data_IF_508579450070
#
_entry.id   IF_508579450070
#
_cell.length_a   1.000
_cell.length_b   1.000
_cell.length_c   1.000
_cell.angle_alpha   90.00
_cell.angle_beta   90.00
_cell.angle_gamma   90.00
#
_symmetry.space_group_name_H-M   'P 1'
#
loop_
_entity.id
_entity.type
_entity.pdbx_description
1 polymer ?
#
# COMPACT_ATOMS: atom_id res chain seq x y z
N UNK A 1 12.22 10.82 13.09
CA UNK A 1 13.71 10.19 13.00
C UNK A 1 14.45 9.57 11.70
N UNK A 2 13.53 8.25 12.09
CA UNK A 2 13.64 7.10 10.66
C UNK A 2 14.05 7.86 9.42
N UNK A 3 13.28 8.98 8.83
CA UNK A 3 12.62 9.29 7.27
C UNK A 3 14.15 10.13 7.25
N UNK A 4 14.48 10.74 8.11
CA UNK A 4 15.81 12.07 7.29
C UNK A 4 16.69 10.66 7.54
N UNK A 5 17.07 9.34 7.95
CA UNK A 5 18.32 8.42 7.34
C UNK A 5 18.08 7.65 6.59
N UNK A 6 16.70 7.34 6.15
CA UNK A 6 16.31 6.16 4.93
C UNK A 6 16.18 6.37 3.66
N UNK A 7 16.95 5.79 2.82
CA UNK A 7 17.37 5.85 1.49
C UNK A 7 16.43 5.52 1.08
N UNK A 8 15.66 4.34 1.61
CA UNK A 8 14.19 3.54 0.90
C UNK A 8 13.18 3.18 2.05
N UNK A 9 12.25 4.14 1.81
CA UNK A 9 11.19 4.18 3.51
C UNK A 9 9.86 2.54 2.34
N UNK A 10 9.82 1.43 3.29
CA UNK A 10 8.67 0.59 2.56
C UNK A 10 7.27 0.95 3.93
N UNK A 11 6.23 0.88 3.36
CA UNK A 11 5.16 1.30 4.39
C UNK A 11 4.40 -0.66 4.76
N UNK A 12 4.20 -0.67 5.83
CA UNK A 12 3.48 -2.16 6.17
C UNK A 12 3.03 -1.63 7.76
N UNK A 13 2.12 -0.11 6.98
CA UNK A 13 1.08 0.14 8.42
C UNK A 13 0.19 -0.35 8.07
N UNK A 14 -1.54 -0.92 8.57
CA UNK A 14 -2.04 -0.68 8.41
C UNK A 14 -3.40 0.18 8.03
N UNK A 15 -4.12 0.09 7.44
CA UNK A 15 -4.57 1.36 7.16
C UNK A 15 -6.06 1.83 8.49
N UNK A 16 -5.77 3.27 8.83
CA UNK A 16 -6.72 3.27 10.37
C UNK A 16 -6.68 5.20 9.99
N UNK A 17 -7.95 5.52 10.36
CA UNK A 17 -8.27 7.16 10.68
C UNK A 17 -6.91 7.64 10.91
N UNK A 18 -5.72 7.35 11.63
CA UNK A 18 -4.42 8.04 11.92
C UNK A 18 -3.39 7.98 10.79
N UNK A 19 -4.01 6.78 9.60
CA UNK A 19 -2.84 6.62 8.78
C UNK A 19 -3.77 6.86 7.94
N UNK A 20 -4.60 7.60 7.78
CA UNK A 20 -5.06 8.01 5.85
C UNK A 20 -4.02 8.78 5.88
N UNK A 21 -3.80 9.18 4.71
CA UNK A 21 -2.73 10.54 4.00
C UNK A 21 -1.09 10.70 4.66
N UNK A 22 -1.01 9.25 5.48
CA UNK A 22 0.70 9.70 6.04
C UNK A 22 1.66 9.78 5.61
N UNK A 23 1.76 9.50 3.80
CA UNK A 23 2.75 10.10 3.18
C UNK A 23 2.28 11.52 2.50
N UNK A 24 2.07 12.44 2.97
CA UNK A 24 1.59 13.49 2.80
C UNK A 24 3.24 14.65 2.29
N UNK A 25 2.37 16.09 2.31
CA UNK A 25 3.90 16.66 2.12
C UNK A 25 4.94 17.00 3.11
N UNK A 26 4.36 16.93 4.51
CA UNK A 26 5.59 16.97 5.85
C UNK A 26 6.00 15.81 6.01
N UNK A 27 5.68 14.37 5.84
CA UNK A 27 6.22 13.45 5.24
C UNK A 27 7.39 13.45 4.15
N UNK A 28 7.16 13.91 3.49
CA UNK A 28 7.75 13.76 2.07
C UNK A 28 9.10 15.11 2.60
N UNK A 29 8.57 15.88 2.84
CA UNK A 29 9.83 17.04 3.30
C UNK A 29 10.81 16.34 4.08
N UNK A 30 10.68 15.46 4.97
CA UNK A 30 11.46 14.90 6.20
C UNK A 30 12.17 13.71 5.71
N UNK A 31 11.94 13.11 4.15
CA UNK A 31 12.42 12.31 3.62
C UNK A 31 14.30 12.57 3.31
N UNK A 32 15.24 11.77 3.39
CA UNK A 32 16.50 12.30 2.61
C UNK A 32 16.33 12.39 1.21
N UNK A 33 17.17 13.27 0.88
CA UNK A 33 17.21 13.93 -0.37
C UNK A 33 17.25 12.54 -1.36
N UNK A 34 16.44 12.01 -2.84
CA UNK A 34 16.91 11.26 -3.37
C UNK A 34 15.90 9.88 -2.78
N UNK A 35 15.31 9.63 -1.82
CA UNK A 35 14.68 8.81 -1.27
C UNK A 35 13.50 8.20 -1.96
N UNK A 36 13.13 6.71 -1.85
CA UNK A 36 12.23 6.19 -2.47
C UNK A 36 11.48 5.63 -1.64
N UNK A 37 9.68 5.60 -1.82
CA UNK A 37 9.00 5.27 -1.35
C UNK A 37 8.54 3.49 -1.95
N UNK A 38 8.04 2.63 -1.01
CA UNK A 38 7.74 1.42 -1.84
C UNK A 38 6.61 1.32 -0.55
N UNK A 39 5.12 1.03 -1.26
CA UNK A 39 3.76 0.97 -0.86
C UNK A 39 2.76 -0.59 -1.26
N UNK A 40 2.97 -1.09 -0.80
CA UNK A 40 1.90 -2.71 -0.66
C UNK A 40 1.30 -2.61 0.37
N UNK A 41 0.89 -1.61 0.87
CA UNK A 41 0.35 -2.06 1.87
C UNK A 41 -0.94 -1.45 1.50
N UNK A 42 -1.45 -0.41 1.43
CA UNK A 42 -2.89 0.38 1.45
C UNK A 42 -2.55 1.53 0.67
N UNK A 43 -3.47 2.16 -0.78
CA UNK A 43 -3.23 3.01 -1.43
C UNK A 43 -3.60 4.29 -0.49
N UNK A 44 -4.61 4.37 0.25
CA UNK A 44 -4.80 5.61 1.17
C UNK A 44 -3.95 6.11 2.23
N UNK A 45 -2.44 5.21 2.66
CA UNK A 45 -1.45 6.05 3.19
C UNK A 45 -1.03 7.23 2.26
N UNK A 46 -1.29 6.86 0.86
CA UNK A 46 -0.20 8.16 -0.27
C UNK A 46 -1.72 9.07 -0.12
N UNK A 47 -1.54 10.47 0.22
CA UNK A 47 -1.57 11.80 -0.23
C UNK A 47 -1.15 11.71 -1.79
N UNK A 48 -2.45 11.18 -2.93
CA UNK A 48 -1.96 10.88 -4.21
C UNK A 48 -1.15 12.53 -4.92
N UNK A 49 -2.04 13.41 -4.59
CA UNK A 49 -1.62 14.82 -4.75
C UNK A 49 -0.08 15.76 -4.18
N UNK A 50 0.16 15.06 -2.68
CA UNK A 50 1.42 15.97 -2.48
C UNK A 50 2.24 14.47 -3.11
N UNK A 51 2.34 13.07 -3.45
CA UNK A 51 3.55 12.07 -4.03
C UNK A 51 3.27 12.61 -5.15
N UNK A 52 2.46 12.82 -5.83
CA UNK A 52 2.04 13.22 -7.42
C UNK A 52 3.12 14.53 -7.39
N UNK A 53 3.15 15.64 -6.74
CA UNK A 53 3.91 16.58 -6.97
C UNK A 53 5.24 17.08 -6.56
N UNK A 54 5.44 16.07 -5.36
CA UNK A 54 6.66 15.67 -4.87
C UNK A 54 7.55 15.37 -6.11
N UNK A 55 7.14 13.96 -6.93
CA UNK A 55 7.45 12.75 -7.52
C UNK A 55 8.10 14.04 -9.01
N UNK A 56 7.12 15.23 -9.64
CA UNK A 56 7.04 15.62 -11.10
C UNK A 56 8.50 17.02 -10.30
N UNK A 57 7.87 17.67 -9.01
CA UNK A 57 9.15 18.28 -8.74
C UNK A 57 10.41 18.05 -8.14
N UNK A 58 10.43 16.71 -7.84
CA UNK A 58 11.73 16.18 -7.25
C UNK A 58 12.35 16.29 -5.98
N UNK A 59 13.37 16.24 -5.93
CA UNK A 59 14.00 16.09 -4.62
C UNK A 59 13.23 16.38 -3.36
N UNK A 60 12.85 15.59 -2.22
CA UNK A 60 13.37 14.43 -1.98
C UNK A 60 12.64 13.62 -2.35
N UNK A 61 12.06 13.03 -2.83
CA UNK A 61 11.12 12.06 -3.17
C UNK A 61 11.74 11.60 -5.12
N UNK A 62 12.65 10.58 -4.82
CA UNK A 62 12.91 10.21 -6.11
C UNK A 62 12.40 9.27 -6.92
N UNK A 63 11.41 8.40 -6.01
CA UNK A 63 10.81 7.38 -6.92
C UNK A 63 9.53 6.67 -6.08
N UNK A 64 8.53 6.31 -6.87
CA UNK A 64 7.44 5.26 -5.70
C UNK A 64 7.68 4.06 -6.45
N UNK A 65 7.40 3.15 -6.00
CA UNK A 65 7.24 1.76 -6.32
C UNK A 65 5.91 1.48 -5.45
N UNK A 66 5.16 0.91 -6.25
CA UNK A 66 3.19 0.94 -4.92
C UNK A 66 2.34 0.15 -6.13
N UNK A 67 2.03 -0.83 -5.08
CA UNK A 67 0.97 -2.73 -5.65
C UNK A 67 -0.51 -1.31 -5.57
N UNK A 68 -0.12 -0.62 -4.64
CA UNK A 68 -2.09 -0.10 -4.27
C UNK A 68 -2.02 1.36 -5.04
N UNK A 69 -3.57 1.75 -4.65
CA UNK A 69 -3.86 2.91 -4.95
C UNK A 69 -5.37 3.72 -4.08
N UNK A 70 -5.44 4.56 -3.81
CA UNK A 70 -6.64 4.99 -3.08
C UNK A 70 -7.65 4.13 -3.42
N UNK A 71 -8.18 4.42 -5.08
CA UNK A 71 -9.21 3.92 -5.00
C UNK A 71 -8.88 2.94 -6.67
N UNK A 72 -9.28 1.67 -6.64
CA UNK A 72 -9.10 0.52 -7.07
C UNK A 72 -10.54 -0.43 -7.82
N UNK A 73 -10.70 -0.52 -8.91
CA UNK A 73 -9.64 -0.28 -9.99
C UNK A 73 -9.20 1.14 -10.41
N UNK A 74 -8.17 1.95 -10.81
CA UNK A 74 -7.98 3.36 -10.82
C UNK A 74 -8.41 3.92 -12.11
N UNK A 75 -8.76 5.16 -11.87
CA UNK A 75 -9.18 5.89 -13.18
C UNK A 75 -7.90 6.49 -13.99
N UNK A 76 -7.90 6.13 -15.35
CA UNK A 76 -7.33 6.63 -16.42
C UNK A 76 -6.55 8.14 -16.08
N UNK A 77 -6.88 8.65 -15.35
CA UNK A 77 -6.76 9.85 -15.03
C UNK A 77 -5.98 10.11 -13.90
N UNK A 78 -5.78 8.61 -13.03
CA UNK A 78 -5.11 8.82 -11.70
C UNK A 78 -3.58 9.25 -12.18
N UNK A 79 -3.63 9.98 -11.11
CA UNK A 79 -1.99 11.14 -11.41
C UNK A 79 -0.68 10.31 -11.26
N UNK A 80 -0.50 9.10 -10.83
CA UNK A 80 0.50 8.15 -10.33
C UNK A 80 0.70 7.18 -11.49
N UNK A 81 -0.17 7.05 -12.52
CA UNK A 81 -0.16 6.60 -13.56
C UNK A 81 0.28 6.87 -14.72
N UNK A 82 1.39 6.73 -15.49
CA UNK A 82 2.11 7.29 -16.40
C UNK A 82 3.28 7.98 -16.18
N UNK A 83 3.49 8.39 -14.61
CA UNK A 83 4.13 9.39 -13.91
C UNK A 83 5.97 8.52 -14.03
N UNK A 84 6.61 8.82 -14.64
CA UNK A 84 7.87 8.41 -15.19
C UNK A 84 8.77 7.90 -13.79
N UNK A 85 8.19 8.38 -13.08
CA UNK A 85 8.94 7.95 -11.14
C UNK A 85 8.12 7.27 -10.59
N UNK A 86 6.74 7.09 -11.10
CA UNK A 86 6.21 5.74 -10.35
C UNK A 86 6.27 4.65 -11.02
N UNK A 87 5.93 3.18 -10.27
CA UNK A 87 6.00 1.75 -10.76
C UNK A 87 4.63 1.62 -10.03
N UNK A 88 3.74 1.50 -10.93
CA UNK A 88 2.15 0.75 -10.47
C UNK A 88 2.23 -0.50 -10.72
N UNK A 89 2.07 -1.38 -10.00
CA UNK A 89 1.29 -2.92 -10.37
C UNK A 89 -0.11 -3.00 -10.13
N UNK A 90 -0.95 -3.74 -10.06
CA UNK A 90 -2.20 -4.00 -9.92
C UNK A 90 -2.70 -4.82 -8.85
N UNK A 91 -2.18 -4.25 -7.76
CA UNK A 91 -2.71 -4.72 -6.61
C UNK A 91 -2.83 -6.59 -6.58
N UNK A 92 -1.74 -6.83 -7.13
CA UNK A 92 -1.36 -8.34 -7.16
C UNK A 92 0.17 -9.16 -6.72
N UNK A 93 0.98 -8.21 -5.51
CA UNK A 93 1.58 -8.61 -4.79
C UNK A 93 1.35 -10.03 -3.86
N UNK A 94 -0.10 -9.87 -3.42
CA UNK A 94 -0.73 -11.16 -3.04
C UNK A 94 -1.15 -12.24 -3.69
N UNK A 95 -1.31 -11.90 -5.16
CA UNK A 95 -1.46 -13.36 -5.66
C UNK A 95 -0.82 -14.08 -6.17
N UNK A 96 0.45 -14.39 -5.57
CA UNK A 96 1.09 -15.97 -5.81
C UNK A 96 0.52 -16.78 -5.89
N UNK A 97 0.72 -17.92 -6.50
CA UNK A 97 -0.19 -19.34 -6.72
C UNK A 97 0.01 -19.81 -5.21
N UNK A 98 0.92 -19.91 -4.68
CA UNK A 98 0.89 -20.88 -3.35
C UNK A 98 0.09 -19.73 -2.18
N UNK A 99 0.34 -18.35 -2.05
CA UNK A 99 -0.79 -17.33 -1.73
C UNK A 99 -2.42 -18.18 -1.78
N UNK A 100 -2.69 -17.60 -2.80
CA UNK A 100 -4.19 -18.38 -3.87
C UNK A 100 -4.39 -19.84 -3.49
N UNK A 101 -3.53 -20.67 -3.25
CA UNK A 101 -3.83 -21.61 -2.94
C UNK A 101 -4.36 -21.92 -1.31
N UNK A 102 -3.15 -21.39 -0.31
CA UNK A 102 -3.61 -21.19 0.61
C UNK A 102 -4.18 -20.36 1.37
N UNK A 103 -4.91 -19.30 1.00
CA UNK A 103 -6.26 -18.68 0.79
C UNK A 103 -7.76 -19.40 0.65
N UNK A 104 -7.44 -20.32 -0.73
CA UNK A 104 -8.36 -21.10 -0.86
C UNK A 104 -8.58 -21.93 0.24
N UNK A 105 -7.84 -23.10 0.69
CA UNK A 105 -8.05 -24.01 1.53
C UNK A 105 -8.42 -23.10 2.78
N UNK A 106 -8.07 -22.09 3.34
CA UNK A 106 -8.14 -21.53 4.59
C UNK A 106 -9.74 -21.12 4.54
N UNK A 107 -10.31 -20.81 3.41
CA UNK A 107 -12.01 -20.53 3.27
C UNK A 107 -12.79 -21.32 3.47
N UNK A 108 -12.13 -22.41 2.89
CA UNK A 108 -12.89 -23.49 2.56
C UNK A 108 -12.94 -24.15 3.90
N UNK A 109 -11.93 -24.57 4.49
CA UNK A 109 -11.70 -24.76 5.86
C UNK A 109 -12.77 -24.39 6.70
N UNK A 110 -12.50 -23.23 6.76
CA UNK A 110 -13.58 -22.09 7.65
C UNK A 110 -15.13 -22.24 7.97
N UNK A 111 -15.26 -22.33 6.49
CA UNK A 111 -16.94 -22.72 5.72
C UNK A 111 -17.11 -24.15 6.25
N UNK A 112 -16.33 -25.38 5.84
CA UNK A 112 -16.74 -26.38 6.80
C UNK A 112 -16.91 -26.44 8.23
N UNK A 113 -15.56 -25.40 8.92
CA UNK A 113 -15.76 -25.67 10.58
C UNK A 113 -17.13 -24.93 10.79
N UNK A 114 -17.98 -24.10 9.86
CA UNK A 114 -18.83 -23.23 10.74
C UNK A 114 -20.03 -24.45 10.19
N UNK A 115 -20.09 -25.17 9.43
CA UNK A 115 -21.23 -25.98 9.12
C UNK A 115 -21.52 -26.95 10.29
N UNK A 116 -20.43 -27.46 10.57
CA UNK A 116 -20.12 -28.57 11.59
C UNK A 116 -20.25 -27.70 13.28
N UNK A 117 -20.53 -26.11 12.82
CA UNK A 117 -20.95 -25.65 14.49
C UNK A 117 -19.36 -25.71 15.30
N UNK A 118 -18.33 -25.55 14.36
CA UNK A 118 -16.91 -25.29 14.81
C UNK A 118 -16.61 -23.89 14.82
N UNK A 119 -15.77 -23.44 15.77
CA UNK A 119 -15.53 -21.51 15.80
C UNK A 119 -13.03 -22.53 15.36
N UNK A 120 -13.33 -21.33 13.91
CA UNK A 120 -11.87 -21.81 13.59
C UNK A 120 -11.88 -19.83 12.95
N UNK A 121 -10.39 -19.30 13.07
CA UNK A 121 -9.60 -18.32 12.69
C UNK A 121 -11.41 -16.83 13.01
N UNK A 122 -12.11 -17.16 13.46
CA UNK A 122 -13.00 -15.84 13.78
C UNK A 122 -12.37 -14.71 14.63
N UNK A 123 -12.55 -13.55 14.31
CA UNK A 123 -12.48 -12.31 14.29
C UNK A 123 -13.67 -11.85 14.98
N UNK A 124 -13.57 -11.18 16.35
CA UNK A 124 -15.04 -10.58 16.76
C UNK A 124 -14.55 -9.36 16.29
N UNK A 125 -15.79 -8.65 15.19
CA UNK A 125 -15.23 -6.98 15.18
C UNK A 125 -16.22 -6.33 16.47
N UNK A 126 -15.38 -5.64 17.34
CA UNK A 126 -16.05 -4.70 17.94
C UNK A 126 -16.61 -3.33 17.50
#
# INVERSE_FOLDING_TARGET
EALAKADYVSLHTPLAEETVSLVNADFISKLKPGAVIINTARGPLLDEAAVSDALDQGSPLRKLYTDVLPVEPPSPENLLLGNPRAVVSPHVAWGTLQARTRLIYTVVSNIEAYLDDKQVNRIEIL
#
